data_IF_731284503931
#
_entry.id   IF_731284503931
#
_cell.length_a   1.000
_cell.length_b   1.000
_cell.length_c   1.000
_cell.angle_alpha   90.00
_cell.angle_beta   90.00
_cell.angle_gamma   90.00
#
_symmetry.space_group_name_H-M   'P 1'
#
loop_
_entity.id
_entity.type
_entity.pdbx_description
1 polymer ?
#
# COMPACT_ATOMS: atom_id res chain seq x y z
N UNK A 1 8.37 36.05 -23.32
CA UNK A 1 8.37 34.92 -24.89
C UNK A 1 7.98 33.60 -23.97
N UNK A 2 6.44 33.42 -23.92
CA UNK A 2 5.68 32.25 -23.45
C UNK A 2 6.08 31.30 -24.43
N UNK A 3 6.74 29.94 -24.60
CA UNK A 3 6.67 28.86 -24.97
C UNK A 3 5.57 28.18 -24.64
N UNK A 4 4.36 27.77 -25.53
CA UNK A 4 3.50 27.23 -25.23
C UNK A 4 3.66 26.02 -25.47
N UNK A 5 4.01 24.59 -24.47
CA UNK A 5 4.06 23.75 -24.92
C UNK A 5 2.49 22.98 -25.23
N UNK A 6 3.32 22.46 -27.08
CA UNK A 6 2.04 21.93 -27.77
C UNK A 6 2.05 20.08 -26.98
N UNK A 7 0.93 19.76 -26.73
CA UNK A 7 0.41 18.38 -26.51
C UNK A 7 0.43 17.99 -27.36
N UNK A 8 1.39 16.75 -27.68
CA UNK A 8 1.21 16.14 -29.17
C UNK A 8 -0.05 15.66 -29.50
N UNK A 9 0.17 15.83 -31.15
CA UNK A 9 -1.48 15.33 -31.74
C UNK A 9 -1.77 14.14 -31.19
N UNK A 10 -1.14 12.86 -31.06
CA UNK A 10 -1.46 11.54 -30.72
C UNK A 10 -1.95 11.55 -29.28
N UNK A 11 -2.02 12.41 -28.07
CA UNK A 11 -2.62 12.44 -26.62
C UNK A 11 -3.68 12.73 -27.25
N UNK A 12 -3.63 14.16 -27.54
CA UNK A 12 -5.14 14.89 -27.81
C UNK A 12 -6.37 13.46 -28.55
N UNK A 13 -5.85 12.84 -29.58
CA UNK A 13 -6.56 11.50 -30.36
C UNK A 13 -7.15 10.89 -29.25
N UNK A 14 -6.23 10.52 -28.20
CA UNK A 14 -6.51 9.35 -27.19
C UNK A 14 -7.62 9.77 -26.20
N UNK A 15 -7.37 10.87 -25.85
CA UNK A 15 -8.33 12.05 -25.36
C UNK A 15 -9.52 11.57 -25.41
N UNK A 16 -9.58 12.29 -27.27
CA UNK A 16 -10.83 12.26 -27.57
C UNK A 16 -11.90 11.09 -27.79
N UNK A 17 -10.99 10.34 -28.05
CA UNK A 17 -11.26 8.63 -28.33
C UNK A 17 -12.08 8.49 -26.84
N UNK A 18 -11.02 8.61 -26.01
CA UNK A 18 -11.96 7.99 -24.45
C UNK A 18 -12.86 8.39 -23.96
N UNK A 19 -12.77 10.02 -24.37
CA UNK A 19 -14.37 10.59 -23.97
C UNK A 19 -15.11 10.43 -24.92
N UNK A 20 -15.03 10.37 -26.43
CA UNK A 20 -16.19 9.37 -27.17
C UNK A 20 -16.71 8.04 -26.71
N UNK A 21 -15.55 7.61 -26.55
CA UNK A 21 -15.81 5.69 -26.02
C UNK A 21 -17.10 6.58 -24.75
N UNK A 22 -16.77 6.81 -23.50
CA UNK A 22 -17.33 7.48 -22.62
C UNK A 22 -18.55 7.61 -23.30
N UNK A 23 -18.52 8.87 -23.80
CA UNK A 23 -20.30 9.31 -24.30
C UNK A 23 -20.61 8.36 -25.20
N UNK A 24 -20.29 7.24 -26.37
CA UNK A 24 -21.15 6.82 -27.03
C UNK A 24 -22.08 5.62 -25.95
N UNK A 25 -21.20 5.11 -25.18
CA UNK A 25 -21.53 4.26 -24.11
C UNK A 25 -22.59 4.59 -23.35
N UNK A 26 -22.52 6.41 -22.62
CA UNK A 26 -23.69 6.84 -21.93
C UNK A 26 -24.95 7.08 -23.29
N UNK A 27 -24.69 6.91 -24.31
CA UNK A 27 -25.89 7.60 -25.31
C UNK A 27 -26.69 6.00 -25.94
N UNK A 28 -25.39 4.96 -26.54
CA UNK A 28 -25.95 3.46 -26.33
C UNK A 28 -26.84 2.47 -26.01
N UNK A 29 -26.94 3.02 -24.53
CA UNK A 29 -27.37 1.42 -23.83
C UNK A 29 -28.91 2.20 -23.35
N UNK A 30 -29.96 1.61 -23.64
CA UNK A 30 -30.73 1.62 -23.50
C UNK A 30 -31.31 0.55 -21.48
N UNK A 31 -30.18 -0.25 -21.28
CA UNK A 31 -30.62 -1.16 -20.55
C UNK A 31 -29.09 -1.17 -19.45
N UNK A 32 -28.28 0.01 -19.83
CA UNK A 32 -26.97 0.06 -18.42
C UNK A 32 -27.91 1.41 -17.44
N UNK A 33 -28.22 1.14 -16.83
CA UNK A 33 -28.85 1.79 -15.72
C UNK A 33 -27.67 2.12 -14.89
N UNK A 34 -26.30 2.85 -15.45
CA UNK A 34 -25.50 3.40 -14.39
C UNK A 34 -26.69 4.62 -12.98
N UNK A 35 -26.19 4.18 -12.65
CA UNK A 35 -26.99 4.66 -11.08
C UNK A 35 -26.33 5.99 -10.30
N UNK A 36 -25.11 6.21 -10.48
CA UNK A 36 -24.00 7.13 -10.26
C UNK A 36 -22.62 6.99 -10.70
N UNK A 37 -22.61 8.66 -11.37
CA UNK A 37 -21.45 9.00 -11.53
C UNK A 37 -20.50 9.53 -10.71
N UNK A 38 -19.34 8.75 -10.26
CA UNK A 38 -18.40 9.00 -9.41
C UNK A 38 -17.16 10.33 -9.83
N UNK A 39 -16.85 11.39 -8.81
CA UNK A 39 -15.75 11.89 -9.45
C UNK A 39 -15.05 12.65 -8.48
N UNK A 40 -13.26 12.61 -8.32
CA UNK A 40 -12.88 12.94 -7.13
C UNK A 40 -11.79 12.86 -7.10
N UNK A 41 -10.91 13.35 -6.73
CA UNK A 41 -9.18 13.64 -6.53
C UNK A 41 -8.47 13.21 -5.11
N UNK A 42 -7.62 12.66 -5.19
CA UNK A 42 -6.64 12.31 -4.26
C UNK A 42 -5.27 13.12 -4.29
N UNK A 43 -5.18 13.34 -2.86
CA UNK A 43 -3.73 14.58 -2.83
C UNK A 43 -3.15 14.54 -1.72
N UNK A 44 -2.04 14.16 -1.92
CA UNK A 44 -0.67 13.72 -0.81
C UNK A 44 0.19 14.37 -1.19
N UNK A 45 0.78 14.89 0.12
CA UNK A 45 2.41 15.64 0.27
C UNK A 45 2.64 14.18 1.48
N UNK A 46 4.25 14.43 0.87
CA UNK A 46 4.98 13.47 2.15
C UNK A 46 6.63 14.17 2.41
N UNK A 47 6.87 14.63 3.62
CA UNK A 47 8.00 14.65 3.79
C UNK A 47 8.98 13.32 4.55
N UNK A 48 9.51 12.49 4.13
CA UNK A 48 10.26 11.62 5.08
C UNK A 48 12.11 11.69 5.14
N UNK A 49 12.48 11.83 6.07
CA UNK A 49 13.42 12.33 6.10
C UNK A 49 14.14 11.14 7.33
N UNK A 50 15.29 10.62 6.80
CA UNK A 50 15.86 9.34 7.24
C UNK A 50 17.47 9.52 7.38
N UNK A 51 17.88 9.24 8.48
CA UNK A 51 19.11 9.24 9.19
C UNK A 51 20.18 8.39 9.86
N UNK A 52 20.11 7.50 8.66
CA UNK A 52 20.74 6.41 9.22
C UNK A 52 22.39 6.04 9.23
N UNK A 53 22.99 6.82 9.51
CA UNK A 53 24.25 6.66 9.48
C UNK A 53 25.12 5.86 10.50
N UNK A 54 25.63 4.45 9.92
CA UNK A 54 26.26 4.01 10.52
C UNK A 54 25.40 2.23 11.27
N UNK A 55 24.28 2.49 10.59
CA UNK A 55 23.59 1.27 10.82
C UNK A 55 23.57 0.14 9.37
N UNK A 56 23.41 -1.25 9.41
CA UNK A 56 23.61 -1.94 8.43
C UNK A 56 22.68 -1.36 7.40
N UNK A 57 21.41 -1.06 7.24
CA UNK A 57 20.49 -0.54 6.67
C UNK A 57 20.58 0.18 6.46
N UNK A 58 21.66 1.39 5.97
CA UNK A 58 21.75 2.43 6.04
C UNK A 58 21.11 2.68 3.96
N UNK A 59 19.92 3.60 4.76
CA UNK A 59 19.66 4.37 3.36
C UNK A 59 18.74 5.47 3.71
N UNK A 60 19.91 5.90 4.01
CA UNK A 60 19.86 7.70 4.50
C UNK A 60 19.58 8.31 3.71
N UNK A 61 18.55 9.40 3.66
CA UNK A 61 18.07 10.43 2.51
C UNK A 61 16.49 10.97 2.89
N UNK A 62 16.18 11.95 2.02
CA UNK A 62 15.30 12.77 2.39
C UNK A 62 13.65 12.60 1.38
N UNK A 63 12.96 12.19 1.36
CA UNK A 63 11.76 12.03 0.52
C UNK A 63 11.34 13.48 0.32
N UNK A 64 10.81 14.50 -0.17
CA UNK A 64 10.06 15.73 -0.41
C UNK A 64 9.10 15.14 -1.70
N UNK A 65 8.05 15.07 -1.81
CA UNK A 65 7.00 14.65 -2.94
C UNK A 65 5.39 15.18 -2.84
N UNK A 66 4.68 15.65 -3.74
CA UNK A 66 3.25 15.69 -3.76
C UNK A 66 2.92 14.62 -5.13
N UNK A 67 1.33 14.23 -4.56
CA UNK A 67 0.94 13.54 -5.62
C UNK A 67 -0.09 13.88 -5.39
N UNK A 68 -0.89 13.64 -7.13
CA UNK A 68 -2.45 13.82 -7.14
C UNK A 68 -3.16 12.82 -7.84
N UNK A 69 -4.15 12.18 -7.39
CA UNK A 69 -4.70 11.40 -8.14
C UNK A 69 -6.25 11.70 -8.50
N UNK A 70 -6.44 12.29 -9.71
CA UNK A 70 -8.09 12.52 -10.25
C UNK A 70 -8.76 11.29 -10.94
N UNK A 71 -9.52 11.03 -10.62
CA UNK A 71 -10.94 10.02 -11.11
C UNK A 71 -11.64 9.92 -11.21
N UNK A 72 -12.24 9.24 -12.06
CA UNK A 72 -13.57 9.03 -12.63
C UNK A 72 -14.06 7.44 -13.14
N UNK A 73 -15.71 7.43 -12.41
CA UNK A 73 -16.21 6.14 -12.69
C UNK A 73 -17.46 6.07 -12.61
N UNK A 74 -18.41 5.30 -12.79
CA UNK A 74 -19.94 4.71 -13.26
C UNK A 74 -19.85 3.79 -12.18
N UNK A 75 -20.53 3.74 -11.40
CA UNK A 75 -21.72 2.60 -10.51
C UNK A 75 -22.75 2.86 -10.74
N UNK A 76 -23.22 0.85 -11.37
CA UNK A 76 -24.96 0.31 -11.45
C UNK A 76 -24.55 -0.80 -10.69
N UNK A 77 -25.90 -0.80 -10.62
CA UNK A 77 -26.60 -2.12 -9.61
C UNK A 77 -26.15 -2.09 -7.73
N UNK A 78 -25.83 -0.85 -7.29
CA UNK A 78 -24.95 -0.78 -6.54
C UNK A 78 -23.91 -1.32 -5.47
N UNK A 79 -23.47 -2.51 -6.49
CA UNK A 79 -22.66 -3.31 -6.32
C UNK A 79 -20.94 -3.11 -7.15
N UNK A 80 -21.48 -2.68 -8.03
CA UNK A 80 -20.42 -2.31 -9.58
C UNK A 80 -19.90 -0.88 -9.59
N UNK A 81 -18.90 -0.91 -9.55
CA UNK A 81 -17.75 -0.29 -10.13
C UNK A 81 -16.71 -0.28 -11.12
N UNK A 82 -16.63 0.85 -12.29
CA UNK A 82 -15.22 0.95 -13.14
C UNK A 82 -15.05 2.47 -13.38
N UNK A 83 -13.79 2.41 -12.47
CA UNK A 83 -13.04 3.43 -12.50
C UNK A 83 -11.74 3.57 -12.88
N UNK A 84 -11.43 4.94 -13.73
CA UNK A 84 -10.14 5.14 -14.32
C UNK A 84 -9.45 6.84 -13.73
N UNK A 85 -8.88 6.46 -13.62
CA UNK A 85 -7.69 7.38 -12.61
C UNK A 85 -6.48 7.95 -13.24
N UNK A 86 -5.64 8.88 -12.91
CA UNK A 86 -4.54 9.17 -13.26
C UNK A 86 -3.75 9.60 -12.11
N UNK A 87 -2.43 8.92 -11.73
CA UNK A 87 -1.73 9.16 -10.29
C UNK A 87 -0.33 10.26 -10.81
N UNK A 88 -0.56 11.46 -10.64
CA UNK A 88 0.92 12.37 -11.04
C UNK A 88 1.20 12.64 -9.75
N UNK A 89 2.73 11.93 -10.30
CA UNK A 89 3.95 12.30 -8.83
C UNK A 89 4.82 13.80 -9.40
N UNK A 90 5.11 14.61 -8.56
CA UNK A 90 6.44 15.60 -8.29
C UNK A 90 7.02 15.34 -7.31
N UNK A 91 8.28 14.79 -7.46
CA UNK A 91 9.33 15.47 -6.41
C UNK A 91 9.95 16.72 -6.26
N UNK A 92 10.15 16.71 -5.21
CA UNK A 92 10.30 18.19 -4.93
C UNK A 92 12.02 18.29 -4.89
N UNK A 93 12.92 19.47 -5.31
CA UNK A 93 14.12 19.80 -5.38
C UNK A 93 14.61 20.52 -6.57
N UNK A 94 15.96 20.91 -6.35
CA UNK A 94 16.13 21.71 -7.66
C UNK A 94 16.87 20.55 -8.50
N UNK A 95 16.64 20.66 -10.01
CA UNK A 95 16.89 19.32 -11.14
C UNK A 95 15.81 18.44 -11.21
N UNK A 96 14.22 18.83 -10.19
CA UNK A 96 13.42 17.26 -10.60
C UNK A 96 12.64 17.75 -11.48
N UNK A 97 12.52 16.17 -12.44
CA UNK A 97 11.64 16.74 -13.79
C UNK A 97 10.26 17.01 -13.60
N UNK A 98 9.64 17.78 -14.07
CA UNK A 98 8.33 18.19 -14.24
C UNK A 98 7.76 16.51 -14.27
N UNK A 99 6.31 16.48 -13.33
CA UNK A 99 5.93 15.02 -13.22
C UNK A 99 7.22 13.66 -13.59
N UNK A 100 7.40 13.93 -11.87
CA UNK A 100 8.68 12.67 -11.54
C UNK A 100 8.05 11.42 -12.03
N UNK A 101 6.35 11.05 -11.99
CA UNK A 101 6.18 9.87 -12.64
C UNK A 101 4.78 10.28 -13.02
N UNK A 102 4.09 9.09 -13.98
CA UNK A 102 2.50 9.19 -14.39
C UNK A 102 2.72 8.29 -14.19
N UNK A 103 1.36 7.48 -13.96
CA UNK A 103 0.69 6.29 -13.88
C UNK A 103 -0.52 6.48 -13.71
N UNK A 104 -1.60 5.12 -14.66
CA UNK A 104 -2.80 4.83 -15.25
C UNK A 104 -3.22 4.54 -13.72
N UNK A 105 -5.03 4.68 -13.41
CA UNK A 105 -5.52 3.47 -13.10
C UNK A 105 -6.92 3.24 -13.90
N UNK A 106 -6.86 2.07 -13.86
CA UNK A 106 -8.16 1.57 -14.83
C UNK A 106 -8.62 0.25 -13.86
N UNK A 107 -9.76 0.32 -13.57
CA UNK A 107 -9.80 -1.16 -12.79
C UNK A 107 -11.59 -1.65 -13.09
N UNK A 108 -11.97 -2.81 -12.70
CA UNK A 108 -13.53 -3.37 -12.80
C UNK A 108 -13.83 -3.16 -10.71
N UNK A 109 -14.49 -2.97 -9.92
CA UNK A 109 -14.72 -3.24 -8.89
C UNK A 109 -16.14 -3.76 -8.46
N UNK A 110 -16.27 -5.19 -7.48
CA UNK A 110 -17.28 -5.61 -7.28
C UNK A 110 -17.21 -4.84 -5.35
N UNK A 111 -18.52 -4.91 -4.97
CA UNK A 111 -18.63 -4.53 -3.55
C UNK A 111 -20.02 -5.35 -3.11
N UNK A 112 -20.40 -6.45 -2.85
CA UNK A 112 -21.39 -7.15 -2.05
C UNK A 112 -20.91 -6.80 -1.04
N UNK A 113 -22.23 -7.38 -0.68
CA UNK A 113 -22.42 -7.91 1.55
C UNK A 113 -20.90 -8.22 1.94
N UNK A 114 -20.62 -9.90 1.61
CA UNK A 114 -19.71 -10.28 1.95
C UNK A 114 -18.56 -10.39 0.97
N UNK A 115 -18.68 -10.71 -0.44
CA UNK A 115 -17.50 -10.54 -1.75
C UNK A 115 -17.33 -9.43 -1.96
N UNK A 116 -16.08 -9.07 -2.05
CA UNK A 116 -15.40 -7.96 -2.51
C UNK A 116 -14.40 -8.20 -3.73
N UNK A 117 -14.45 -7.81 -4.91
CA UNK A 117 -13.71 -8.44 -5.82
C UNK A 117 -12.96 -7.36 -6.87
N UNK A 118 -12.17 -6.98 -7.44
CA UNK A 118 -11.13 -5.75 -7.99
C UNK A 118 -10.34 -6.40 -9.14
N UNK A 119 -10.18 -6.66 -10.14
CA UNK A 119 -9.56 -7.00 -11.27
C UNK A 119 -9.25 -5.15 -12.16
N UNK A 120 -7.85 -5.33 -12.50
CA UNK A 120 -6.97 -4.15 -13.40
C UNK A 120 -6.18 -3.51 -12.71
N UNK A 121 -6.13 -2.40 -12.77
CA UNK A 121 -5.16 -1.53 -12.09
C UNK A 121 -5.64 -0.58 -11.23
N UNK A 122 -6.21 -1.17 -9.70
CA UNK A 122 -6.66 -0.39 -8.62
C UNK A 122 -6.17 -0.07 -7.15
N UNK A 123 -5.98 0.67 -6.90
CA UNK A 123 -5.39 1.55 -5.47
C UNK A 123 -5.15 -0.06 -4.77
N UNK A 124 -3.49 0.29 -4.06
CA UNK A 124 -3.66 -0.85 -2.83
C UNK A 124 -4.17 -0.64 -1.61
N UNK A 125 -4.71 0.86 -1.39
CA UNK A 125 -5.78 0.79 -0.38
C UNK A 125 -7.21 -0.48 -0.17
N UNK A 126 -7.48 -0.70 -1.41
CA UNK A 126 -8.45 -1.73 -1.64
C UNK A 126 -8.41 -3.09 -0.69
N UNK A 127 -6.94 -3.82 -0.61
CA UNK A 127 -6.29 -4.16 0.48
C UNK A 127 -6.20 -3.89 1.80
N UNK A 128 -6.97 -5.14 2.70
CA UNK A 128 -6.52 -4.35 4.15
C UNK A 128 -5.43 -5.09 4.74
N UNK A 129 -4.71 -6.33 4.76
CA UNK A 129 -3.68 -6.99 5.16
C UNK A 129 -2.24 -6.28 4.82
N UNK A 130 -1.51 -7.18 5.06
CA UNK A 130 0.17 -6.82 5.56
C UNK A 130 0.17 -5.16 5.53
N UNK A 131 0.32 -4.75 6.91
CA UNK A 131 0.26 -3.28 6.74
C UNK A 131 1.91 -3.15 7.83
N UNK A 132 2.36 -4.43 8.61
CA UNK A 132 3.42 -4.51 8.65
C UNK A 132 4.54 -4.00 7.70
N UNK A 133 5.53 -2.72 8.16
CA UNK A 133 6.93 -2.28 7.41
C UNK A 133 7.61 -3.73 6.87
N UNK A 134 7.28 -4.86 7.37
CA UNK A 134 8.20 -6.16 7.20
C UNK A 134 7.65 -6.34 6.01
N UNK A 135 6.42 -5.88 5.03
CA UNK A 135 6.18 -6.33 3.92
C UNK A 135 6.27 -5.06 2.57
N UNK A 136 6.31 -3.89 2.67
CA UNK A 136 6.41 -2.53 2.41
C UNK A 136 6.18 -1.29 3.62
N UNK A 137 8.05 -1.08 3.20
CA UNK A 137 8.39 0.20 3.65
C UNK A 137 6.87 1.40 2.97
N UNK A 138 7.60 2.65 4.02
CA UNK A 138 6.53 3.92 4.11
C UNK A 138 6.72 4.54 2.33
N UNK A 139 8.19 4.63 1.99
CA UNK A 139 8.30 5.20 0.66
C UNK A 139 8.35 4.27 -0.74
N UNK A 140 7.83 3.06 -0.26
CA UNK A 140 6.98 2.00 -1.47
C UNK A 140 5.80 1.78 -1.46
N UNK A 141 4.83 2.40 -0.12
CA UNK A 141 3.99 2.63 -0.20
C UNK A 141 3.56 3.86 -0.83
N UNK A 142 4.51 5.11 -1.04
CA UNK A 142 4.17 6.13 -1.08
C UNK A 142 4.27 6.12 -2.62
N UNK A 143 5.26 5.37 -3.48
CA UNK A 143 5.54 5.31 -4.76
C UNK A 143 4.46 4.39 -5.85
N UNK A 144 3.97 3.36 -5.04
CA UNK A 144 3.61 2.04 -5.53
C UNK A 144 2.41 1.81 -5.01
N UNK A 145 1.32 2.90 -5.07
CA UNK A 145 -0.14 2.84 -4.32
C UNK A 145 -1.20 2.20 -5.24
N UNK A 146 -0.84 1.00 -6.10
CA UNK A 146 -1.58 0.49 -6.92
C UNK A 146 -1.21 -0.96 -6.50
N UNK A 147 -1.94 -2.19 -7.12
CA UNK A 147 -1.99 -3.14 -7.48
C UNK A 147 -2.37 -3.33 -8.92
N UNK A 148 -1.45 -3.98 -10.00
CA UNK A 148 -1.62 -4.04 -10.94
C UNK A 148 -2.20 -6.01 -11.13
N UNK A 149 -3.78 -5.85 -10.99
CA UNK A 149 -4.13 -7.49 -11.32
C UNK A 149 -5.36 -7.98 -10.95
N UNK A 150 -5.44 -8.55 -9.82
CA UNK A 150 -6.90 -9.39 -9.00
C UNK A 150 -6.94 -9.22 -7.20
N UNK A 151 -7.90 -8.64 -6.73
CA UNK A 151 -7.80 -9.13 -5.58
C UNK A 151 -9.26 -9.54 -5.32
N UNK A 152 -9.53 -10.30 -4.28
CA UNK A 152 -10.27 -11.09 -3.77
C UNK A 152 -10.60 -10.80 -2.48
N UNK A 153 -11.93 -10.70 -1.35
CA UNK A 153 -11.83 -10.87 -0.08
C UNK A 153 -13.09 -11.32 0.27
N UNK A 154 -13.09 -11.89 1.51
CA UNK A 154 -14.31 -12.21 1.76
C UNK A 154 -14.35 -11.89 3.13
N UNK A 155 -15.59 -11.49 4.13
CA UNK A 155 -15.61 -10.58 5.03
C UNK A 155 -16.95 -11.12 5.40
N UNK A 156 -16.43 -11.54 6.93
CA UNK A 156 -17.67 -12.34 7.76
C UNK A 156 -17.85 -10.74 8.62
N UNK A 157 -19.16 -10.13 8.81
CA UNK A 157 -19.57 -8.95 9.38
C UNK A 157 -19.20 -8.88 10.84
N UNK A 158 -18.43 -8.01 10.95
CA UNK A 158 -17.69 -7.71 12.77
C UNK A 158 -17.19 -8.95 13.39
N UNK A 159 -16.67 -9.56 12.26
CA UNK A 159 -15.60 -10.62 12.60
C UNK A 159 -14.42 -10.81 12.04
N UNK A 160 -13.96 -10.50 10.93
CA UNK A 160 -12.94 -10.27 9.79
C UNK A 160 -13.34 -10.65 8.79
N UNK A 161 -12.30 -11.10 8.18
CA UNK A 161 -12.03 -11.10 6.48
C UNK A 161 -10.81 -12.19 6.39
N UNK A 162 -10.94 -12.62 5.27
CA UNK A 162 -9.77 -13.56 4.44
C UNK A 162 -9.73 -12.81 2.78
N UNK A 163 -8.55 -12.29 2.85
CA UNK A 163 -8.50 -12.02 1.26
C UNK A 163 -7.10 -12.55 0.19
N UNK A 164 -7.39 -12.56 -1.21
CA UNK A 164 -6.54 -12.81 -1.79
C UNK A 164 -5.84 -11.96 -2.64
N UNK A 165 -4.62 -11.79 -3.25
CA UNK A 165 -4.34 -10.51 -4.04
C UNK A 165 -2.86 -11.04 -5.09
N UNK A 166 -3.01 -10.93 -6.54
CA UNK A 166 -2.46 -10.59 -7.01
C UNK A 166 -1.82 -9.49 -7.76
N UNK A 167 -0.62 -9.05 -7.98
CA UNK A 167 -0.08 -8.00 -8.41
C UNK A 167 1.57 -8.18 -9.11
N UNK A 168 1.06 -8.22 -10.53
CA UNK A 168 2.14 -8.46 -11.66
C UNK A 168 2.85 -6.86 -11.87
N UNK A 169 4.06 -6.85 -11.44
CA UNK A 169 5.15 -5.64 -11.34
C UNK A 169 6.06 -5.72 -12.68
N UNK A 170 6.51 -6.82 -12.88
CA UNK A 170 7.42 -6.32 -13.87
C UNK A 170 6.81 -7.96 -15.36
N UNK A 171 6.76 -7.27 -16.46
CA UNK A 171 6.65 -7.86 -17.37
C UNK A 171 7.99 -7.77 -17.73
N UNK A 172 8.59 -9.47 -18.27
CA UNK A 172 9.67 -9.85 -19.00
C UNK A 172 9.98 -8.84 -20.77
N UNK A 173 11.17 -8.23 -20.56
CA UNK A 173 11.57 -7.27 -21.54
C UNK A 173 12.97 -7.45 -21.41
N UNK A 174 13.95 -6.50 -22.04
CA UNK A 174 15.07 -6.86 -22.18
C UNK A 174 15.67 -5.66 -20.92
N UNK A 175 15.16 -4.66 -20.57
CA UNK A 175 15.86 -4.53 -19.16
C UNK A 175 14.36 -4.75 -17.71
N UNK A 176 13.64 -5.27 -18.10
CA UNK A 176 12.75 -5.59 -17.47
C UNK A 176 12.54 -6.72 -16.73
N UNK A 177 12.87 -7.61 -15.61
CA UNK A 177 12.31 -8.88 -15.49
C UNK A 177 11.18 -9.31 -15.05
N UNK A 178 10.43 -10.54 -15.31
CA UNK A 178 9.15 -10.98 -14.84
C UNK A 178 9.34 -10.61 -13.44
N UNK A 179 8.00 -10.61 -12.51
CA UNK A 179 7.83 -9.77 -11.69
C UNK A 179 6.42 -10.00 -10.95
N UNK A 180 6.45 -11.15 -10.37
CA UNK A 180 4.89 -10.53 -9.68
C UNK A 180 5.15 -10.78 -8.08
N UNK A 181 4.30 -10.31 -7.22
CA UNK A 181 3.70 -10.83 -6.05
C UNK A 181 2.24 -11.07 -5.63
N UNK A 182 2.07 -12.34 -4.75
CA UNK A 182 1.19 -13.14 -4.34
C UNK A 182 0.53 -12.46 -3.01
N UNK A 183 -0.03 -12.03 -2.49
CA UNK A 183 -0.35 -11.40 -0.89
C UNK A 183 -1.53 -11.87 -0.62
N UNK A 184 -1.96 -12.24 0.83
CA UNK A 184 -3.07 -12.93 1.27
C UNK A 184 -2.99 -12.67 2.62
N UNK A 185 -3.91 -11.92 3.08
CA UNK A 185 -4.08 -12.01 4.79
C UNK A 185 -5.35 -12.37 4.83
N UNK A 186 -5.49 -12.82 5.89
CA UNK A 186 -6.83 -13.02 7.28
C UNK A 186 -6.57 -12.68 8.64
N UNK A 187 -7.71 -11.68 8.77
CA UNK A 187 -8.15 -11.60 10.51
C UNK A 187 -9.39 -12.18 10.77
N UNK A 188 -9.48 -12.82 11.53
CA UNK A 188 -10.94 -12.94 12.47
C UNK A 188 -10.78 -12.38 14.17
N UNK A 189 -11.70 -11.82 14.45
CA UNK A 189 -11.78 -10.95 16.02
C UNK A 189 -12.78 -12.07 16.61
N UNK A 190 -12.26 -11.92 18.31
CA UNK A 190 -13.43 -12.07 19.23
C UNK A 190 -13.86 -11.35 19.46
N UNK A 191 -14.98 -10.76 20.48
CA UNK A 191 -15.15 -9.85 21.27
C UNK A 191 -15.92 -8.86 20.44
N UNK A 192 -16.82 -8.10 20.98
CA UNK A 192 -17.36 -6.72 20.19
C UNK A 192 -17.34 -5.47 21.14
N UNK A 193 -16.88 -6.09 22.61
CA UNK A 193 -16.52 -4.72 23.31
C UNK A 193 -15.90 -3.65 23.13
N UNK A 194 -15.14 -2.77 24.13
CA UNK A 194 -13.99 -1.89 23.68
C UNK A 194 -12.66 -2.83 23.90
N UNK A 195 -12.48 -3.96 24.08
CA UNK A 195 -12.00 -4.88 24.15
C UNK A 195 -12.06 -6.19 23.68
N UNK A 196 -10.90 -6.19 22.80
CA UNK A 196 -11.19 -6.97 21.41
C UNK A 196 -9.64 -8.40 21.12
N UNK A 197 -10.02 -9.33 20.74
CA UNK A 197 -8.81 -10.35 20.66
C UNK A 197 -8.63 -10.46 19.00
N UNK A 198 -8.04 -10.04 18.97
CA UNK A 198 -8.01 -11.01 16.66
C UNK A 198 -6.72 -12.20 16.43
N UNK A 199 -6.60 -12.59 15.80
CA UNK A 199 -5.82 -13.55 15.10
C UNK A 199 -6.30 -13.79 13.56
N UNK A 200 -4.81 -14.57 13.17
CA UNK A 200 -4.37 -14.03 11.73
C UNK A 200 -3.59 -14.23 11.09
N UNK A 201 -3.02 -14.26 9.83
CA UNK A 201 -1.92 -14.55 9.18
C UNK A 201 -1.64 -12.64 8.22
N UNK A 202 -0.72 -12.83 8.04
CA UNK A 202 -0.25 -11.91 6.61
C UNK A 202 0.89 -12.73 5.61
N UNK A 203 0.24 -12.81 4.62
CA UNK A 203 1.27 -13.98 3.63
C UNK A 203 1.71 -13.17 2.25
N UNK A 204 2.51 -12.87 2.20
CA UNK A 204 3.98 -12.54 0.80
C UNK A 204 4.58 -13.16 -0.10
N UNK A 205 4.50 -13.75 -1.18
CA UNK A 205 5.08 -14.21 -2.08
C UNK A 205 6.01 -13.67 -3.12
N UNK A 206 6.97 -12.98 -3.15
CA UNK A 206 7.15 -12.58 -4.30
C UNK A 206 8.13 -13.50 -5.62
N UNK A 207 7.30 -13.39 -6.76
CA UNK A 207 8.24 -14.05 -7.73
C UNK A 207 9.35 -12.98 -8.10
N UNK A 208 10.20 -13.35 -8.65
CA UNK A 208 12.00 -12.76 -9.40
C UNK A 208 12.70 -13.18 -10.13
N UNK A 209 11.77 -13.00 -11.52
CA UNK A 209 12.47 -14.28 -12.46
C UNK A 209 13.82 -13.64 -13.41
N UNK A 210 14.12 -13.44 -14.83
CA UNK A 210 15.19 -13.46 -15.42
C UNK A 210 14.12 -12.35 -16.48
N UNK A 211 15.19 -11.37 -17.23
CA UNK A 211 14.77 -10.48 -18.09
C UNK A 211 15.58 -11.13 -19.26
N UNK A 212 15.62 -10.26 -20.27
CA UNK A 212 16.61 -11.00 -21.72
C UNK A 212 17.12 -10.51 -21.98
N UNK A 213 18.07 -9.43 -21.24
CA UNK A 213 19.39 -8.88 -21.26
C UNK A 213 20.50 -10.15 -20.71
N UNK A 214 21.65 -10.37 -21.67
CA UNK A 214 22.63 -11.34 -21.14
C UNK A 214 23.39 -11.30 -21.02
N UNK A 215 23.28 -9.55 -20.39
CA UNK A 215 24.35 -9.13 -19.11
C UNK A 215 24.29 -9.32 -17.77
N UNK A 216 22.65 -8.83 -17.66
CA UNK A 216 22.08 -9.89 -16.29
C UNK A 216 22.22 -10.62 -15.61
N UNK A 217 22.63 -10.90 -14.09
CA UNK A 217 23.05 -11.93 -13.16
C UNK A 217 21.71 -12.65 -13.64
N UNK A 218 21.90 -13.83 -14.47
CA UNK A 218 20.51 -14.84 -14.34
C UNK A 218 19.86 -15.28 -12.98
N UNK A 219 18.86 -15.34 -12.77
CA UNK A 219 18.52 -15.67 -11.41
C UNK A 219 16.43 -16.32 -11.54
N UNK A 220 16.14 -17.04 -10.72
CA UNK A 220 15.09 -17.20 -10.51
C UNK A 220 14.50 -17.10 -8.93
N UNK A 221 14.20 -15.81 -8.33
CA UNK A 221 14.03 -16.26 -6.43
C UNK A 221 12.63 -16.25 -6.25
N UNK A 222 12.12 -16.74 -5.68
CA UNK A 222 11.09 -17.15 -4.83
C UNK A 222 11.52 -16.60 -3.05
N UNK A 223 10.47 -15.80 -2.81
CA UNK A 223 10.77 -15.04 -1.18
C UNK A 223 9.27 -15.12 -1.09
N UNK A 224 8.73 -15.97 -0.42
CA UNK A 224 8.15 -16.01 1.07
C UNK A 224 8.08 -15.52 2.05
N UNK A 225 7.13 -14.63 2.55
CA UNK A 225 7.05 -14.37 3.87
C UNK A 225 5.74 -14.56 4.56
N UNK A 226 5.22 -15.14 5.84
CA UNK A 226 4.34 -15.78 6.26
C UNK A 226 4.40 -15.35 8.27
N UNK A 227 3.16 -14.10 8.68
CA UNK A 227 3.61 -14.11 9.51
C UNK A 227 2.12 -14.21 10.19
N UNK A 228 2.32 -15.21 10.64
CA UNK A 228 0.70 -15.89 11.66
C UNK A 228 0.62 -14.74 12.87
N UNK A 229 -0.62 -14.38 13.48
CA UNK A 229 -0.26 -13.12 14.82
C UNK A 229 -1.51 -13.30 15.28
N UNK A 230 -1.10 -12.83 16.55
CA UNK A 230 -2.22 -12.26 17.92
C UNK A 230 -1.93 -11.31 18.65
N UNK A 231 -3.34 -10.25 18.16
CA UNK A 231 -3.55 -9.14 18.29
C UNK A 231 -4.57 -8.76 19.63
N UNK A 232 -4.53 -7.66 20.33
CA UNK A 232 -4.99 -7.94 21.34
C UNK A 232 -5.37 -5.73 21.13
N UNK A 233 -6.79 -5.51 20.62
CA UNK A 233 -7.15 -3.90 21.32
C UNK A 233 -7.95 -3.58 22.06
N UNK A 234 -7.70 -2.31 23.03
CA UNK A 234 -8.25 -2.11 24.03
C UNK A 234 -8.63 -0.51 24.37
N UNK A 235 -9.83 -0.19 24.22
CA UNK A 235 -10.15 1.19 24.99
C UNK A 235 -10.48 1.54 26.24
N UNK A 236 -10.10 2.02 26.48
CA UNK A 236 -9.77 2.24 28.54
C UNK A 236 -10.71 4.01 28.66
N UNK A 237 -11.82 3.28 29.06
CA UNK A 237 -11.87 5.43 29.63
C UNK A 237 -11.29 5.98 30.93
N UNK A 238 -10.39 7.23 30.34
CA UNK A 238 -10.20 7.83 31.78
C UNK A 238 -10.77 8.53 32.75
N UNK A 239 -12.37 8.11 32.11
CA UNK A 239 -13.43 9.35 32.93
C UNK A 239 -14.09 10.19 32.27
N UNK A 240 -14.98 10.47 32.14
CA UNK A 240 -16.24 11.48 31.54
C UNK A 240 -16.46 11.08 30.40
N UNK A 241 -16.15 9.89 29.93
CA UNK A 241 -16.54 9.58 27.69
C UNK A 241 -16.01 10.69 27.38
N UNK A 242 -15.29 11.47 27.43
CA UNK A 242 -14.24 11.65 26.93
C UNK A 242 -13.04 12.06 25.85
N UNK A 243 -12.60 11.21 26.81
CA UNK A 243 -11.21 10.82 26.58
C UNK A 243 -10.86 9.37 26.80
N UNK A 244 -10.30 8.28 25.55
CA UNK A 244 -10.03 6.87 26.03
C UNK A 244 -9.00 6.86 25.87
N UNK A 245 -7.80 5.90 26.31
CA UNK A 245 -6.61 5.63 25.75
C UNK A 245 -6.54 4.07 25.23
N UNK A 246 -6.46 4.01 23.79
CA UNK A 246 -6.41 2.87 23.08
C UNK A 246 -4.95 2.16 23.46
N UNK A 247 -4.98 1.06 23.64
CA UNK A 247 -3.86 -0.06 23.65
C UNK A 247 -3.73 -1.13 22.48
N UNK A 248 -3.04 -1.28 21.18
CA UNK A 248 -2.77 -2.03 20.43
C UNK A 248 -1.79 -3.03 20.64
N UNK A 249 -1.67 -3.99 20.98
CA UNK A 249 -0.28 -5.39 21.09
C UNK A 249 -0.82 -6.64 20.34
N UNK A 250 0.43 -6.49 19.40
CA UNK A 250 0.57 -7.86 18.15
C UNK A 250 1.97 -8.45 18.58
N UNK A 251 1.23 -9.73 18.92
CA UNK A 251 2.66 -10.60 18.53
C UNK A 251 2.70 -11.36 17.37
N UNK A 252 3.55 -11.74 16.64
CA UNK A 252 3.62 -12.56 15.33
C UNK A 252 4.53 -13.32 15.12
N UNK A 253 4.40 -14.07 14.74
CA UNK A 253 6.17 -15.50 14.64
C UNK A 253 5.54 -14.45 12.79
N UNK A 254 7.10 -14.62 13.22
CA UNK A 254 7.98 -14.25 11.33
C UNK A 254 8.51 -15.59 10.62
N UNK A 255 8.40 -16.07 9.74
CA UNK A 255 8.79 -16.97 8.80
C UNK A 255 9.25 -16.61 7.26
N UNK A 256 10.46 -16.73 7.06
CA UNK A 256 11.11 -16.23 5.60
C UNK A 256 11.12 -17.82 5.25
N UNK A 257 10.46 -17.96 3.85
CA UNK A 257 11.63 -19.20 2.91
C UNK A 257 11.60 -18.74 1.78
N UNK A 258 13.23 -18.59 1.19
CA UNK A 258 13.79 -18.27 0.38
C UNK A 258 14.42 -19.22 -0.80
N UNK A 259 14.51 -19.09 -1.80
CA UNK A 259 15.32 -20.05 -3.06
C UNK A 259 15.64 -19.28 -4.30
N UNK A 260 16.96 -19.42 -4.68
CA UNK A 260 17.50 -19.24 -5.72
C UNK A 260 17.58 -20.69 -6.84
N UNK A 261 16.54 -20.62 -7.76
CA UNK A 261 16.20 -21.57 -8.38
C UNK A 261 17.55 -22.70 -9.37
N UNK A 262 18.17 -21.62 -9.44
CA UNK A 262 19.22 -21.92 -10.89
C UNK A 262 20.52 -21.96 -10.07
N UNK A 263 20.88 -21.03 -9.38
CA UNK A 263 22.11 -21.15 -8.07
C UNK A 263 22.54 -22.42 -7.55
N UNK A 264 21.45 -22.32 -6.31
CA UNK A 264 21.63 -22.88 -5.04
C UNK A 264 20.18 -24.36 -5.01
N UNK A 265 19.09 -24.10 -5.62
CA UNK A 265 18.37 -24.80 -5.49
C UNK A 265 17.63 -25.42 -4.49
N UNK A 266 18.09 -24.72 -3.26
CA UNK A 266 17.51 -25.07 -1.59
C UNK A 266 16.93 -24.00 -1.36
N UNK A 267 16.18 -24.65 -0.33
CA UNK A 267 15.40 -23.73 0.95
C UNK A 267 16.10 -22.84 1.60
N UNK A 268 16.44 -21.68 1.39
CA UNK A 268 16.85 -21.10 2.96
C UNK A 268 15.17 -21.03 3.87
N UNK A 269 15.23 -20.82 5.17
CA UNK A 269 14.10 -20.86 5.88
C UNK A 269 14.62 -19.64 7.11
N UNK A 270 14.83 -18.79 7.24
CA UNK A 270 15.73 -17.53 8.54
C UNK A 270 13.80 -17.10 9.16
N UNK A 271 13.83 -17.38 10.18
CA UNK A 271 12.95 -17.00 10.82
C UNK A 271 12.92 -15.46 11.99
N UNK A 272 11.81 -15.30 12.90
CA UNK A 272 12.12 -14.45 13.66
C UNK A 272 10.76 -14.30 14.54
N UNK A 273 10.72 -13.15 15.49
CA UNK A 273 9.11 -12.99 15.97
C UNK A 273 9.42 -11.42 16.24
N UNK A 274 8.00 -10.98 15.92
CA UNK A 274 7.51 -9.70 16.11
C UNK A 274 6.31 -9.64 17.62
N UNK A 275 7.09 -8.51 18.22
CA UNK A 275 6.44 -7.50 19.15
C UNK A 275 6.06 -6.51 18.90
N UNK A 276 4.82 -5.65 18.63
CA UNK A 276 4.35 -4.28 18.49
C UNK A 276 3.38 -3.82 19.19
N UNK A 277 3.31 -2.79 20.23
CA UNK A 277 2.36 -2.30 20.67
C UNK A 277 2.52 -0.34 20.74
N UNK A 278 1.24 -0.33 20.90
CA UNK A 278 0.88 1.26 20.69
C UNK A 278 0.25 1.51 21.52
N UNK A 279 0.13 3.42 22.52
CA UNK A 279 -0.50 3.67 23.06
C UNK A 279 -1.08 4.90 22.27
N UNK A 280 -2.22 4.89 22.27
CA UNK A 280 -3.06 6.35 21.54
C UNK A 280 -3.63 7.09 22.56
N UNK A 281 -3.54 7.98 22.44
CA UNK A 281 -4.57 9.17 22.89
C UNK A 281 -4.86 10.13 21.88
N UNK A 282 -5.94 10.87 22.37
CA UNK A 282 -6.16 12.27 21.26
C UNK A 282 -5.58 12.56 20.21
N UNK A 283 -5.27 11.72 19.52
CA UNK A 283 -4.32 11.56 18.07
C UNK A 283 -2.89 11.03 18.11
N UNK A 284 -2.36 11.25 19.55
CA UNK A 284 -1.11 11.14 19.88
C UNK A 284 -1.12 9.41 19.85
N UNK A 285 0.14 8.95 19.72
CA UNK A 285 0.70 7.52 19.34
C UNK A 285 2.21 7.49 19.78
N UNK A 286 2.12 6.66 20.76
CA UNK A 286 3.67 5.87 20.86
C UNK A 286 3.24 4.92 21.12
N UNK A 287 4.62 4.09 20.00
CA UNK A 287 4.38 3.01 19.86
C UNK A 287 5.64 2.19 19.68
N UNK A 288 6.14 0.83 20.01
CA UNK A 288 7.58 0.45 19.95
C UNK A 288 7.02 -0.93 19.24
N UNK A 289 7.58 -1.28 18.27
CA UNK A 289 7.88 -2.94 17.50
C UNK A 289 9.18 -3.14 17.40
N UNK A 290 9.78 -4.19 18.26
CA UNK A 290 10.45 -4.61 18.44
C UNK A 290 10.13 -6.48 17.25
N UNK A 291 11.46 -6.24 16.29
CA UNK A 291 11.76 -7.92 15.72
C UNK A 291 13.20 -8.46 16.38
N UNK A 292 13.16 -9.86 16.58
CA UNK A 292 14.04 -10.69 17.29
C UNK A 292 14.22 -11.98 16.32
N UNK A 293 14.89 -11.90 15.49
CA UNK A 293 15.17 -13.39 14.50
C UNK A 293 16.53 -14.22 14.18
N UNK A 294 16.49 -14.52 13.02
CA UNK A 294 17.96 -14.97 12.17
C UNK A 294 18.29 -14.11 11.78
N UNK A 295 19.87 -13.63 11.83
CA UNK A 295 20.16 -12.40 10.93
C UNK A 295 20.41 -12.49 9.35
N UNK A 296 19.97 -11.72 8.89
CA UNK A 296 19.71 -11.93 7.41
C UNK A 296 18.57 -12.63 7.02
N UNK A 297 17.33 -11.94 7.20
CA UNK A 297 16.06 -12.59 7.10
C UNK A 297 15.79 -12.86 5.41
N UNK A 298 16.27 -12.05 4.18
CA UNK A 298 16.38 -12.04 3.12
C UNK A 298 17.47 -12.53 2.60
N UNK A 299 17.94 -13.93 2.64
CA UNK A 299 19.55 -14.35 1.63
C UNK A 299 19.99 -13.39 0.73
N UNK A 300 18.75 -13.51 -0.25
CA UNK A 300 19.12 -13.03 -1.74
C UNK A 300 19.21 -11.77 -1.91
N UNK A 301 18.93 -10.62 -1.04
CA UNK A 301 18.81 -9.21 -1.51
C UNK A 301 19.65 -8.81 -1.72
N UNK A 302 21.13 -9.37 -1.25
CA UNK A 302 22.59 -8.97 -1.85
C UNK A 302 23.23 -9.12 -3.37
N UNK A 303 22.51 -10.32 -3.69
CA UNK A 303 22.80 -10.88 -5.42
C UNK A 303 21.69 -9.91 -6.15
N UNK A 304 20.42 -9.79 -5.70
CA UNK A 304 19.48 -9.45 -6.58
C UNK A 304 18.61 -8.18 -6.69
N UNK A 305 19.42 -7.54 -5.46
CA UNK A 305 19.22 -5.48 -5.02
C UNK A 305 17.37 -5.52 -4.57
N UNK A 306 17.08 -4.45 -4.55
CA UNK A 306 16.41 -3.34 -3.83
C UNK A 306 14.65 -4.12 -4.65
N UNK A 307 14.99 -4.11 -5.85
CA UNK A 307 13.42 -5.09 -6.61
C UNK A 307 13.25 -6.25 -5.60
N UNK A 308 14.01 -7.18 -5.26
CA UNK A 308 13.31 -8.47 -4.73
C UNK A 308 12.66 -7.94 -2.82
N UNK A 309 12.79 -6.88 -2.88
CA UNK A 309 12.38 -7.04 -1.83
C UNK A 309 12.04 -5.31 -1.17
N UNK A 310 10.65 -5.01 -0.51
CA UNK A 310 9.95 -3.73 -1.04
C UNK A 310 9.79 -3.30 0.82
N UNK A 311 10.14 -4.05 1.98
CA UNK A 311 9.83 -3.88 3.36
C UNK A 311 11.57 -2.96 3.70
N UNK A 312 10.98 -2.77 5.26
CA UNK A 312 12.24 -2.02 5.88
C UNK A 312 13.12 -2.81 5.57
N UNK A 313 14.12 -2.34 5.31
CA UNK A 313 15.43 -2.85 5.35
C UNK A 313 16.52 -3.33 6.55
N UNK A 314 15.80 -3.04 7.36
CA UNK A 314 16.10 -3.40 8.85
C UNK A 314 15.85 -4.80 9.12
N UNK A 315 15.07 -4.94 8.73
CA UNK A 315 14.44 -6.64 8.89
C UNK A 315 15.41 -7.76 8.40
N UNK A 316 16.51 -7.01 7.66
CA UNK A 316 17.13 -7.92 7.05
C UNK A 316 18.87 -7.55 7.54
N UNK A 317 18.95 -7.25 8.72
CA UNK A 317 20.26 -6.94 8.76
C UNK A 317 21.43 -8.11 9.50
N UNK A 318 22.72 -8.19 9.92
CA UNK A 318 23.35 -9.98 9.87
C UNK A 318 22.96 -10.48 11.14
N UNK A 319 22.33 -8.70 12.31
CA UNK A 319 22.08 -9.01 13.47
C UNK A 319 20.75 -9.68 14.29
N UNK A 320 20.19 -9.64 13.02
CA UNK A 320 18.54 -9.85 13.06
C UNK A 320 17.96 -9.28 14.30
N UNK A 321 18.01 -8.21 14.71
CA UNK A 321 17.32 -7.24 15.49
C UNK A 321 16.75 -6.13 14.77
N UNK A 322 15.71 -5.82 15.23
CA UNK A 322 15.62 -4.20 14.87
C UNK A 322 14.13 -3.93 15.82
N UNK A 323 14.09 -2.70 16.67
CA UNK A 323 14.03 -2.24 17.34
C UNK A 323 13.28 -0.56 16.81
N UNK A 324 12.06 -0.04 16.47
CA UNK A 324 11.64 0.80 16.51
C UNK A 324 10.77 1.37 17.74
N UNK A 325 11.13 2.69 18.21
CA UNK A 325 10.23 3.34 19.33
C UNK A 325 10.03 4.58 18.17
N UNK A 326 8.55 4.74 18.05
CA UNK A 326 7.51 6.10 17.27
C UNK A 326 6.84 6.75 18.08
N UNK A 327 6.98 8.27 17.87
CA UNK A 327 5.97 8.68 18.48
C UNK A 327 5.11 9.82 17.10
N UNK A 328 4.20 9.91 17.25
CA UNK A 328 3.14 10.36 15.68
C UNK A 328 1.84 10.80 16.29
N UNK A 329 1.70 11.87 15.64
CA UNK A 329 0.39 12.45 15.78
C UNK A 329 -0.60 12.73 14.75
N UNK A 330 -1.42 12.60 15.02
CA UNK A 330 -3.02 12.24 13.21
C UNK A 330 -3.90 13.09 14.18
N UNK A 331 -4.43 14.02 13.00
CA UNK A 331 -5.98 14.89 12.89
C UNK A 331 -6.34 14.54 11.89
N UNK A 332 -7.37 14.67 11.81
CA UNK A 332 -8.70 15.05 10.43
C UNK A 332 -9.68 16.40 10.82
N UNK A 333 -9.51 16.92 9.54
CA UNK A 333 -10.41 18.14 9.69
C UNK A 333 -11.11 18.00 8.41
N UNK A 334 -12.12 19.19 8.71
CA UNK A 334 -13.50 19.29 7.08
C UNK A 334 -14.03 17.84 7.23
N UNK A 335 -14.71 17.37 8.00
CA UNK A 335 -15.17 16.36 7.93
C UNK A 335 -14.61 15.43 7.39
N UNK A 336 -13.09 14.86 7.71
CA UNK A 336 -12.08 13.76 7.20
C UNK A 336 -11.70 14.03 6.39
N UNK A 337 -12.20 15.06 5.35
CA UNK A 337 -11.52 15.46 3.96
C UNK A 337 -10.05 15.45 3.93
N UNK A 338 -9.19 16.82 5.14
CA UNK A 338 -7.67 16.80 5.25
C UNK A 338 -7.43 15.68 6.41
N UNK A 339 -6.94 14.73 6.18
CA UNK A 339 -6.00 14.48 7.16
C UNK A 339 -4.08 14.92 7.57
N UNK A 340 -3.90 14.91 8.49
CA UNK A 340 -2.44 15.68 8.77
C UNK A 340 -1.66 14.32 9.76
N UNK A 341 -0.68 13.85 9.65
CA UNK A 341 -0.15 13.03 10.12
C UNK A 341 1.75 13.76 10.51
N UNK A 342 2.28 13.32 11.46
CA UNK A 342 3.56 13.69 11.66
C UNK A 342 3.99 12.97 12.88
N UNK A 343 5.52 12.48 12.63
CA UNK A 343 5.96 12.21 13.52
C UNK A 343 7.68 11.88 13.17
N UNK A 344 8.07 11.25 14.52
CA UNK A 344 9.72 10.83 14.78
C UNK A 344 9.52 9.32 15.29
N UNK A 345 10.98 8.41 14.60
CA UNK A 345 10.99 7.15 15.09
C UNK A 345 12.64 7.43 15.34
N UNK A 346 13.04 6.56 16.21
CA UNK A 346 14.18 6.24 16.85
C UNK A 346 14.11 4.53 15.91
N UNK A 347 15.17 3.81 15.39
CA UNK A 347 15.92 2.93 15.15
C UNK A 347 16.61 2.16 15.20
N UNK A 348 16.70 1.18 15.62
CA UNK A 348 17.74 0.13 15.81
C UNK A 348 17.80 -1.11 14.96
N UNK A 349 18.98 -1.24 14.15
CA UNK A 349 19.09 -2.66 13.62
C UNK A 349 20.00 -3.56 14.08
N UNK A 350 20.39 -3.60 15.66
CA UNK A 350 21.38 -4.20 15.90
C UNK A 350 22.89 -3.97 15.93
N UNK A 351 23.21 -3.18 15.09
CA UNK A 351 24.39 -2.16 15.22
C UNK A 351 24.63 -0.92 15.81
N UNK A 352 23.53 0.36 15.05
CA UNK A 352 23.79 1.44 15.33
C UNK A 352 21.97 2.18 15.43
N UNK A 353 22.27 3.11 16.24
CA UNK A 353 20.73 3.76 16.16
C UNK A 353 20.53 4.93 15.05
N UNK A 354 19.52 5.09 14.41
CA UNK A 354 18.88 5.83 13.55
C UNK A 354 17.50 6.92 13.89
N UNK A 355 17.30 7.64 13.07
CA UNK A 355 16.13 8.50 13.34
C UNK A 355 15.41 8.60 11.77
N UNK A 356 14.21 8.96 12.16
CA UNK A 356 12.76 9.00 10.70
C UNK A 356 12.40 9.97 11.39
N UNK A 357 12.03 10.54 10.47
CA UNK A 357 10.88 12.51 11.07
C UNK A 357 10.10 12.15 9.68
N UNK A 358 9.10 12.61 9.64
CA UNK A 358 7.97 12.52 8.90
C UNK A 358 6.95 13.42 8.90
N UNK A 359 6.31 14.24 7.85
CA UNK A 359 5.19 14.71 7.65
C UNK A 359 4.67 14.44 6.50
N UNK A 360 3.35 13.84 6.77
CA UNK A 360 1.64 13.92 5.68
C UNK A 360 0.72 14.46 5.30
N UNK A 361 0.16 15.09 4.19
CA UNK A 361 -0.78 15.85 4.43
C UNK A 361 -1.50 14.88 3.01
N UNK A 362 -2.74 14.06 3.75
CA UNK A 362 -3.88 13.80 2.53
C UNK A 362 -5.09 14.56 2.31
N UNK A 363 -5.71 14.94 1.23
CA UNK A 363 -6.71 15.47 1.26
C UNK A 363 -7.57 14.84 -0.10
N UNK A 364 -9.03 14.27 0.46
CA UNK A 364 -9.77 13.32 -0.66
C UNK A 364 -11.00 13.78 -0.35
N UNK A 365 -11.31 14.13 -1.72
CA UNK A 365 -12.19 14.71 -2.55
C UNK A 365 -13.08 13.50 -3.13
N UNK A 366 -14.09 13.33 -3.24
CA UNK A 366 -15.34 12.50 -3.74
C UNK A 366 -16.52 12.91 -3.64
N UNK A 367 -17.08 13.22 -4.77
CA UNK A 367 -18.20 13.58 -5.54
C UNK A 367 -19.12 12.46 -5.88
N UNK A 368 -20.62 12.17 -5.70
CA UNK A 368 -21.11 11.42 -6.65
C UNK A 368 -22.20 12.42 -7.08
N UNK A 369 -22.55 11.70 -8.61
CA UNK A 369 -23.64 12.15 -9.35
C UNK A 369 -24.98 11.16 -9.87
N UNK A 370 -25.85 11.30 -9.06
CA UNK A 370 -27.06 10.47 -9.41
C UNK A 370 -27.52 10.45 -10.52
N UNK A 371 -27.58 9.62 -11.60
CA UNK A 371 -28.02 9.78 -13.01
C UNK A 371 -29.43 9.09 -13.04
N UNK A 372 -29.79 8.84 -12.19
CA UNK A 372 -31.72 8.54 -12.45
C UNK A 372 -32.81 9.61 -12.97
N UNK A 373 -33.03 9.27 -14.08
CA UNK A 373 -34.31 10.32 -14.33
C UNK A 373 -35.18 10.32 -13.83
N UNK A 374 -35.39 11.39 -13.01
CA UNK A 374 -37.22 11.55 -12.59
C UNK A 374 -37.97 10.82 -13.25
N UNK A 375 -38.35 9.85 -13.05
CA UNK A 375 -39.68 9.59 -14.14
C UNK A 375 -41.02 10.50 -13.68
N UNK A 376 -41.12 11.61 -14.14
CA UNK A 376 -42.48 12.71 -14.56
C UNK A 376 -43.78 11.36 -14.80
N UNK A 377 -44.23 10.82 -13.56
CA UNK A 377 -45.32 10.29 -13.45
C UNK A 377 -46.76 11.18 -14.25
N UNK A 378 -47.00 10.88 -15.35
CA UNK A 378 -47.95 11.33 -15.88
C UNK A 378 -49.31 11.24 -15.05
#
# INVERSE_FOLDING_TARGET
>A
MCQMFFVGKPMRRVITYIVAIVATTLWGSQTLSAQELRLGADFTTLFDNKEYAGMEGDISGTLFSARLTPHVGIEWREHNELMFGVDLVQNFGHKSKFLSDVNVQLYYGYTGNRLKLYAGIFPRTKMQGLDSPLYFDRSYRYYNTRIGGVLARYEWPKRGYIELAMDYTGMRDFDTREAFMIMSSARHTLGQSAHKVSYGYDFYMGHYAKDNNPETIDGVVDNILLTPYVNYNGAFDLGGGRHSLTLDAKLSYVQSLQRDRIHEGTWEAPLGGELYVALGWQGLELSNRLFVGTGSLLTYYNRYGAELYHGCPMYRTSKGIYDAISLSYEQCFFDDTVGVELGITAEYDGTAWGTRQWLQVNVALDYGISLKRKQHIE
#
